data_IF_578682007049
#
_entry.id   IF_578682007049
#
_cell.length_a   1.000
_cell.length_b   1.000
_cell.length_c   1.000
_cell.angle_alpha   90.00
_cell.angle_beta   90.00
_cell.angle_gamma   90.00
#
_symmetry.space_group_name_H-M   'P 1'
#
loop_
_entity.id
_entity.type
_entity.pdbx_description
1 polymer ?
#
# COMPACT_ATOMS: atom_id res chain seq x y z
N UNK A 1 12.73 -4.73 16.88
CA UNK A 1 14.38 -3.84 15.91
C UNK A 1 13.76 -4.31 14.55
N UNK A 2 13.39 -5.40 13.82
CA UNK A 2 13.48 -6.01 12.50
C UNK A 2 12.58 -5.89 11.64
N UNK A 3 11.18 -5.42 12.23
CA UNK A 3 9.89 -5.48 11.14
C UNK A 3 9.87 -3.75 10.82
N UNK A 4 10.63 -3.27 11.40
CA UNK A 4 10.83 -1.46 11.02
C UNK A 4 11.35 -1.44 9.17
N UNK A 5 12.16 -2.34 9.64
CA UNK A 5 13.55 -2.44 8.41
C UNK A 5 12.70 -3.56 7.15
N UNK A 6 12.10 -4.49 7.51
CA UNK A 6 11.37 -5.24 6.96
C UNK A 6 9.61 -4.53 6.35
N UNK A 7 9.54 -3.30 6.84
CA UNK A 7 8.29 -2.99 6.88
C UNK A 7 9.15 -1.91 5.25
N UNK A 8 9.70 -1.01 5.51
CA UNK A 8 10.45 0.03 4.59
C UNK A 8 10.79 -0.77 3.74
N UNK A 9 11.53 -1.90 4.03
CA UNK A 9 11.91 -2.65 2.65
C UNK A 9 10.88 -3.31 1.92
N UNK A 10 9.76 -3.33 1.92
CA UNK A 10 8.55 -4.11 1.48
C UNK A 10 7.95 -2.44 0.97
N UNK A 11 7.80 -1.09 1.42
CA UNK A 11 7.53 0.00 1.17
C UNK A 11 8.03 -0.08 0.02
N UNK A 12 9.56 0.01 0.16
CA UNK A 12 10.88 0.40 -1.15
C UNK A 12 10.21 -0.22 -2.49
N UNK A 13 9.98 -1.64 -2.17
CA UNK A 13 9.48 -2.45 -3.56
C UNK A 13 8.16 -1.88 -4.06
N UNK A 14 7.06 -0.67 -3.11
CA UNK A 14 6.06 -0.48 -3.81
C UNK A 14 6.74 1.22 -4.46
N UNK A 15 7.70 1.65 -4.11
CA UNK A 15 8.08 3.32 -4.62
C UNK A 15 9.12 2.37 -5.94
N UNK A 16 9.56 1.43 -5.72
CA UNK A 16 10.42 1.15 -7.09
C UNK A 16 9.65 0.55 -8.29
N UNK A 17 8.24 -0.25 -8.24
CA UNK A 17 7.12 -0.22 -9.15
C UNK A 17 6.39 1.27 -9.84
N UNK A 18 6.04 1.88 -8.79
CA UNK A 18 5.56 3.13 -9.07
C UNK A 18 6.56 3.97 -9.96
N UNK A 19 7.83 3.89 -9.58
CA UNK A 19 8.96 5.06 -10.66
C UNK A 19 9.14 4.21 -11.77
N UNK A 20 8.83 2.86 -11.98
CA UNK A 20 8.88 1.75 -13.23
C UNK A 20 7.67 2.55 -13.97
N UNK A 21 6.41 2.57 -13.33
CA UNK A 21 5.26 2.89 -14.49
C UNK A 21 5.30 4.23 -14.65
N UNK A 22 6.00 5.30 -13.89
CA UNK A 22 6.22 6.71 -13.92
C UNK A 22 4.85 6.74 -13.46
N UNK A 23 4.32 6.70 -12.20
CA UNK A 23 3.39 7.26 -11.69
C UNK A 23 4.04 7.50 -10.42
N UNK A 24 3.14 8.60 -10.13
CA UNK A 24 4.05 9.39 -8.82
C UNK A 24 3.42 8.88 -7.57
N UNK A 25 4.22 9.08 -6.78
CA UNK A 25 3.83 8.28 -5.25
C UNK A 25 2.78 8.79 -4.66
N UNK A 26 2.16 10.10 -5.20
CA UNK A 26 1.55 10.89 -5.41
C UNK A 26 -0.15 10.07 -5.31
N UNK A 27 -0.06 9.18 -6.14
CA UNK A 27 -1.10 8.31 -6.63
C UNK A 27 -1.73 7.15 -5.33
N UNK A 28 -0.66 6.75 -4.49
CA UNK A 28 -0.36 5.94 -3.73
C UNK A 28 -1.89 5.77 -2.71
N UNK A 29 -2.47 6.69 -2.49
CA UNK A 29 -4.24 6.56 -1.57
C UNK A 29 -4.67 6.00 -2.61
N UNK A 30 -4.99 5.76 -4.07
CA UNK A 30 -5.90 5.11 -5.49
C UNK A 30 -4.87 3.88 -5.28
N UNK A 31 -4.63 2.91 -4.85
CA UNK A 31 -4.12 1.86 -4.66
C UNK A 31 -4.99 0.93 -3.62
N UNK A 32 -5.31 1.60 -2.61
CA UNK A 32 -6.45 1.03 -1.59
C UNK A 32 -7.77 0.30 -2.65
N UNK A 33 -8.23 1.39 -3.19
CA UNK A 33 -9.54 0.85 -4.30
C UNK A 33 -9.38 -0.04 -5.56
N UNK A 34 -8.22 -0.27 -5.98
CA UNK A 34 -7.85 -1.06 -6.96
C UNK A 34 -7.25 -2.11 -6.45
N UNK A 35 -6.72 -2.59 -4.94
CA UNK A 35 -5.98 -3.42 -4.69
C UNK A 35 -7.50 -4.14 -4.15
N UNK A 36 -8.61 -3.97 -3.17
CA UNK A 36 -10.13 -4.17 -2.42
C UNK A 36 -10.51 -5.06 -4.02
N UNK A 37 -10.52 -4.08 -4.83
CA UNK A 37 -11.19 -4.58 -6.05
C UNK A 37 -10.98 -5.79 -6.63
N UNK A 38 -9.40 -5.96 -6.90
CA UNK A 38 -8.76 -6.80 -6.98
C UNK A 38 -9.07 -8.17 -6.06
N UNK A 39 -8.74 -7.88 -4.65
CA UNK A 39 -9.28 -8.89 -3.97
C UNK A 39 -10.35 -9.04 -3.86
N UNK A 40 -11.38 -8.45 -3.57
CA UNK A 40 -12.55 -8.87 -4.42
C UNK A 40 -13.60 -9.96 -5.26
N UNK A 41 -12.35 -9.92 -6.61
CA UNK A 41 -12.34 -10.06 -7.45
C UNK A 41 -11.83 -11.61 -7.50
N UNK A 42 -10.60 -11.76 -7.49
CA UNK A 42 -9.62 -12.92 -7.36
C UNK A 42 -9.44 -13.45 -5.81
N UNK A 43 -9.64 -13.07 -4.93
CA UNK A 43 -9.52 -13.99 -3.30
C UNK A 43 -11.40 -14.85 -2.90
N UNK A 44 -11.79 -14.28 -3.82
CA UNK A 44 -13.61 -15.04 -2.92
C UNK A 44 -14.31 -14.15 -2.59
N UNK A 45 -13.30 -12.67 -2.57
CA UNK A 45 -14.26 -11.72 -1.45
C UNK A 45 -13.33 -11.16 -0.44
N UNK A 46 -13.74 -10.12 -0.20
CA UNK A 46 -12.76 -9.13 1.22
C UNK A 46 -14.52 -8.95 2.24
N UNK A 47 -14.40 -9.68 3.78
CA UNK A 47 -15.11 -9.70 4.37
C UNK A 47 -14.72 -7.46 4.99
N UNK A 48 -15.80 -7.35 5.63
CA UNK A 48 -15.89 -5.99 5.93
C UNK A 48 -14.68 -5.38 6.87
N UNK A 49 -14.57 -6.19 7.66
CA UNK A 49 -13.50 -6.70 8.35
C UNK A 49 -11.44 -6.82 8.03
N UNK A 50 -11.64 -7.66 6.87
CA UNK A 50 -10.22 -7.56 6.65
C UNK A 50 -10.17 -6.26 5.18
N UNK A 51 -11.46 -5.71 4.85
CA UNK A 51 -11.48 -4.53 4.39
C UNK A 51 -10.63 -3.71 5.33
N UNK A 52 -11.43 -3.10 6.34
CA UNK A 52 -11.08 -1.86 7.46
C UNK A 52 -9.39 -2.09 7.68
N UNK A 53 -9.03 -3.63 7.75
CA UNK A 53 -7.58 -3.99 8.02
C UNK A 53 -6.58 -3.47 6.89
N UNK A 54 -7.25 -3.92 5.65
CA UNK A 54 -6.22 -3.46 4.59
C UNK A 54 -6.18 -1.99 4.82
N UNK A 55 -7.45 -1.10 4.62
CA UNK A 55 -7.50 0.15 4.78
C UNK A 55 -6.42 0.81 5.60
N UNK A 56 -6.81 0.36 7.05
CA UNK A 56 -5.48 0.63 7.78
C UNK A 56 -4.35 0.62 7.58
N UNK A 57 -4.17 -0.41 6.80
CA UNK A 57 -2.56 -0.69 6.88
C UNK A 57 -1.78 0.03 5.51
N UNK A 58 -2.66 0.26 4.96
CA UNK A 58 -2.16 0.65 3.60
C UNK A 58 -2.16 2.72 3.45
N UNK A 59 -3.26 3.14 4.66
CA UNK A 59 -3.23 4.17 5.06
C UNK A 59 -1.89 4.19 5.94
N UNK A 60 -1.61 3.69 6.88
CA UNK A 60 0.10 3.70 7.86
C UNK A 60 0.87 3.65 6.48
N UNK A 61 0.73 2.87 5.28
CA UNK A 61 2.40 2.91 4.50
C UNK A 61 2.18 3.87 4.08
N UNK A 62 1.25 4.74 3.67
CA UNK A 62 0.84 5.98 2.94
C UNK A 62 1.78 7.16 3.67
N UNK A 63 1.12 7.05 5.22
CA UNK A 63 1.55 8.24 6.25
C UNK A 63 3.07 8.10 6.67
N UNK A 64 3.63 7.01 6.46
CA UNK A 64 5.22 6.19 6.89
C UNK A 64 6.27 6.52 5.54
N UNK A 65 5.65 6.68 4.45
CA UNK A 65 6.01 6.97 3.08
C UNK A 65 6.40 8.48 3.06
N UNK A 66 5.04 9.06 3.27
CA UNK A 66 5.43 11.03 3.79
C UNK A 66 6.32 11.57 4.60
N UNK A 67 6.50 10.38 5.58
CA UNK A 67 7.29 10.90 7.14
C UNK A 67 8.52 10.61 6.08
N UNK A 68 9.02 9.57 5.45
CA UNK A 68 10.54 9.49 4.67
C UNK A 68 10.77 10.43 3.78
N UNK A 69 9.88 11.17 2.99
CA UNK A 69 9.94 12.43 2.19
C UNK A 69 10.65 11.20 0.91
N UNK A 70 9.12 10.49 0.56
CA UNK A 70 8.87 9.72 -0.57
C UNK A 70 7.93 10.14 -1.22
N UNK A 71 7.53 11.34 -1.01
CA UNK A 71 6.37 11.72 -1.58
C UNK A 71 6.72 13.79 -2.07
#
# INVERSE_FOLDING_TARGET
MNDDRQWRSALSSFKETFSDNNVPMNEFNKVTDAFLAAMQKNAGGVTPEQKKEWEALLAKAYADMKTWGWY
#
